data_IF_463678793525
#
_entry.id   IF_463678793525
#
_cell.length_a   1.000
_cell.length_b   1.000
_cell.length_c   1.000
_cell.angle_alpha   90.00
_cell.angle_beta   90.00
_cell.angle_gamma   90.00
#
_symmetry.space_group_name_H-M   'P 1'
#
loop_
_entity.id
_entity.type
_entity.pdbx_description
1 polymer ?
#
# COMPACT_ATOMS: atom_id res chain seq x y z
N UNK A 1 -5.35 8.38 -2.79
CA UNK A 1 -3.73 8.34 -2.77
C UNK A 1 -3.04 8.73 -2.01
N UNK A 2 -2.97 10.24 -2.39
CA UNK A 2 -1.92 11.45 -1.27
C UNK A 2 -1.85 10.65 0.00
N UNK A 3 -3.61 10.69 0.93
CA UNK A 3 -3.21 10.62 1.91
C UNK A 3 -2.30 9.00 2.30
N UNK A 4 -2.70 8.13 1.24
CA UNK A 4 -2.35 6.40 1.04
C UNK A 4 -0.64 6.70 1.53
N UNK A 5 -0.58 7.51 0.31
CA UNK A 5 0.94 7.86 0.30
C UNK A 5 2.01 8.26 1.52
N UNK A 6 1.37 9.74 2.03
CA UNK A 6 1.83 10.10 3.37
C UNK A 6 2.15 9.28 4.56
N UNK A 7 1.22 8.46 4.64
CA UNK A 7 1.35 7.29 5.72
C UNK A 7 2.73 6.28 5.11
N UNK A 8 2.69 6.03 4.00
CA UNK A 8 3.71 5.46 3.42
C UNK A 8 5.09 5.89 3.74
N UNK A 9 5.13 7.31 3.50
CA UNK A 9 6.17 7.96 3.89
C UNK A 9 6.46 7.98 5.59
N UNK A 10 5.44 8.02 6.21
CA UNK A 10 5.61 8.34 7.55
C UNK A 10 6.20 6.67 8.17
N UNK A 11 6.03 5.80 7.98
CA UNK A 11 6.24 4.18 8.16
C UNK A 11 7.98 4.25 7.85
N UNK A 12 7.80 4.71 6.58
CA UNK A 12 9.08 4.71 5.87
C UNK A 12 10.59 5.58 6.92
N UNK A 13 10.09 6.82 7.31
CA UNK A 13 10.49 7.28 8.25
C UNK A 13 11.14 6.61 8.99
N UNK A 14 10.01 6.11 10.17
CA UNK A 14 9.77 5.46 11.54
C UNK A 14 11.02 4.37 11.63
N UNK A 15 11.13 3.58 10.29
CA UNK A 15 12.17 2.40 10.04
C UNK A 15 13.26 2.86 9.92
N UNK A 16 13.18 3.80 9.59
CA UNK A 16 14.65 4.62 9.18
C UNK A 16 16.00 5.11 10.41
N UNK A 17 14.67 5.58 11.70
CA UNK A 17 15.04 6.19 12.15
C UNK A 17 15.25 5.07 13.36
N UNK A 18 14.29 3.88 13.41
CA UNK A 18 14.40 2.11 14.39
C UNK A 18 15.45 1.60 14.13
N UNK A 19 16.61 1.73 13.30
CA UNK A 19 17.37 0.57 13.04
C UNK A 19 18.39 1.40 12.34
N UNK A 20 19.72 0.51 12.47
CA UNK A 20 21.30 0.51 11.74
C UNK A 20 21.30 -0.07 10.56
N UNK A 21 20.81 -1.19 10.45
CA UNK A 21 20.32 -1.86 9.28
C UNK A 21 20.19 -1.35 7.90
N UNK A 22 21.24 -1.24 7.40
CA UNK A 22 21.49 -0.47 6.10
C UNK A 22 20.90 -0.82 4.74
N UNK A 23 20.04 -2.18 4.14
CA UNK A 23 19.54 -2.62 3.68
C UNK A 23 17.66 -1.99 3.96
N UNK A 24 17.41 -2.11 5.28
CA UNK A 24 16.19 -1.60 5.65
C UNK A 24 16.07 0.13 5.80
N UNK A 25 17.38 0.86 5.82
CA UNK A 25 17.47 2.50 5.95
C UNK A 25 17.42 2.57 4.15
N UNK A 26 17.98 2.35 3.77
CA UNK A 26 18.05 2.41 2.21
C UNK A 26 16.22 2.16 1.55
N UNK A 27 16.05 1.16 1.97
CA UNK A 27 14.57 0.98 1.42
C UNK A 27 13.65 2.31 1.82
N UNK A 28 13.20 2.51 3.63
CA UNK A 28 13.10 3.41 3.93
C UNK A 28 12.77 4.83 3.37
N UNK A 29 14.19 4.39 2.68
CA UNK A 29 14.33 6.17 2.35
C UNK A 29 13.94 6.00 0.68
N UNK A 30 14.43 5.04 0.12
CA UNK A 30 13.62 4.85 -1.19
C UNK A 30 12.16 5.19 -1.37
N UNK A 31 11.11 4.41 -0.79
CA UNK A 31 10.16 5.03 -0.42
C UNK A 31 9.78 6.32 -0.18
N UNK A 32 10.33 6.60 1.02
CA UNK A 32 10.22 7.66 1.57
C UNK A 32 9.65 8.74 0.34
N UNK A 33 11.20 9.06 -0.53
CA UNK A 33 11.77 9.79 -1.74
C UNK A 33 10.27 9.29 -3.05
N UNK A 34 9.92 8.42 -3.43
CA UNK A 34 9.17 8.37 -4.18
C UNK A 34 7.99 8.60 -3.70
N UNK A 35 6.92 7.89 -2.96
CA UNK A 35 5.69 8.28 -2.10
C UNK A 35 5.82 9.66 -2.40
N UNK A 36 6.99 10.58 -1.84
CA UNK A 36 6.39 12.05 -1.89
C UNK A 36 6.71 12.99 -2.51
N UNK A 37 7.09 12.29 -3.52
CA UNK A 37 7.30 12.63 -4.81
C UNK A 37 5.66 12.24 -5.94
N UNK A 38 5.14 11.45 -5.79
CA UNK A 38 4.23 10.75 -6.19
C UNK A 38 2.87 11.08 -5.48
N UNK A 39 2.52 11.70 -4.43
CA UNK A 39 2.15 12.56 -3.38
C UNK A 39 2.13 13.84 -4.35
N UNK A 40 3.15 14.58 -4.24
CA UNK A 40 3.18 16.09 -5.09
C UNK A 40 2.97 16.36 -5.88
N UNK A 41 2.90 15.29 -7.26
CA UNK A 41 2.47 15.29 -8.20
C UNK A 41 0.94 15.41 -8.50
N UNK A 42 0.49 14.51 -7.18
CA UNK A 42 -1.48 14.34 -7.81
C UNK A 42 -1.79 15.67 -6.38
N UNK A 43 -1.11 16.04 -5.90
CA UNK A 43 -1.38 17.57 -5.25
C UNK A 43 -1.42 18.41 -6.22
N UNK A 44 -0.25 18.74 -6.85
CA UNK A 44 -0.05 19.47 -8.12
C UNK A 44 -1.79 19.21 -8.78
N UNK A 45 -1.57 18.39 -9.60
CA UNK A 45 -2.45 17.82 -10.52
C UNK A 45 -4.03 18.78 -10.13
N UNK A 46 -4.67 18.25 -8.67
CA UNK A 46 -5.51 19.28 -8.33
C UNK A 46 -5.59 20.64 -7.79
N UNK A 47 -4.39 21.31 -7.72
CA UNK A 47 -4.14 22.70 -7.27
C UNK A 47 -4.54 22.98 -9.25
N UNK A 48 -3.88 22.66 -10.30
CA UNK A 48 -3.62 23.09 -11.27
C UNK A 48 -5.31 22.66 -11.57
N UNK A 49 -6.35 21.86 -11.49
CA UNK A 49 -7.32 21.62 -12.04
C UNK A 49 -8.54 22.42 -11.26
N UNK A 50 -7.65 22.57 -10.53
CA UNK A 50 -8.67 24.03 -9.41
C UNK A 50 -9.94 22.98 -8.41
N UNK A 51 -9.50 21.97 -8.30
CA UNK A 51 -9.89 21.07 -7.34
C UNK A 51 -9.73 20.70 -5.55
N UNK A 52 -10.24 20.53 -4.56
CA UNK A 52 -9.95 20.84 -3.36
C UNK A 52 -9.16 19.43 -3.49
N UNK A 53 -8.14 19.80 -2.28
CA UNK A 53 -7.39 18.87 -1.85
C UNK A 53 -7.85 17.64 -0.58
N UNK A 54 -9.27 18.28 0.04
CA UNK A 54 -10.43 17.33 0.46
C UNK A 54 -11.22 16.44 -0.34
N UNK A 55 -11.34 15.69 -0.09
CA UNK A 55 -12.86 14.31 -1.22
C UNK A 55 -13.74 15.49 -0.91
N UNK A 56 -14.95 15.30 -1.67
CA UNK A 56 -16.25 16.01 -1.84
C UNK A 56 -17.31 14.64 -1.31
N UNK A 57 -16.83 13.89 -1.20
CA UNK A 57 -17.37 12.02 -1.15
C UNK A 57 -16.45 11.88 0.42
N UNK A 58 -17.09 10.82 1.11
CA UNK A 58 -16.35 9.39 1.75
C UNK A 58 -15.36 8.84 0.98
N UNK A 59 -14.35 8.64 2.00
CA UNK A 59 -13.20 7.95 1.20
C UNK A 59 -13.43 6.58 0.67
N UNK A 60 -13.08 6.14 -0.61
CA UNK A 60 -12.72 5.33 -1.33
C UNK A 60 -14.26 4.77 -2.21
N UNK A 61 -15.55 6.01 -2.02
CA UNK A 61 -16.50 5.83 -2.79
C UNK A 61 -16.46 5.87 -4.06
N UNK A 62 -15.78 6.47 -4.72
CA UNK A 62 -15.03 6.46 -6.33
C UNK A 62 -14.80 4.91 -6.85
N UNK A 63 -14.52 3.98 -6.16
CA UNK A 63 -14.05 2.37 -6.34
C UNK A 63 -15.43 1.73 -6.48
N UNK A 64 -16.21 2.24 -5.42
CA UNK A 64 -17.22 1.98 -5.95
C UNK A 64 -18.17 1.84 -7.04
N UNK A 65 -18.16 2.89 -8.08
CA UNK A 65 -18.57 3.30 -9.51
C UNK A 65 -18.14 1.89 -10.34
N UNK A 66 -19.14 1.91 -11.74
CA UNK A 66 -18.55 1.31 -12.92
C UNK A 66 -17.67 1.25 -13.35
N UNK A 67 -16.51 0.33 -14.06
CA UNK A 67 -15.65 0.43 -14.84
C UNK A 67 -16.10 1.42 -16.26
N UNK A 68 -15.20 2.09 -16.57
CA UNK A 68 -14.89 2.89 -17.75
C UNK A 68 -15.25 2.04 -19.01
N UNK A 69 -14.83 0.87 -19.18
CA UNK A 69 -15.20 -0.13 -20.14
C UNK A 69 -16.90 -0.67 -20.46
N UNK A 70 -17.65 -0.41 -19.99
CA UNK A 70 -19.14 -0.81 -19.03
C UNK A 70 -18.94 -2.80 -18.55
N UNK A 71 -17.73 -3.58 -18.27
CA UNK A 71 -17.58 -4.31 -17.54
C UNK A 71 -17.81 -4.09 -16.13
N UNK A 72 -19.48 -4.12 -16.19
CA UNK A 72 -19.94 -4.69 -14.76
C UNK A 72 -19.39 -5.82 -14.07
N UNK A 73 -19.01 -5.12 -12.34
CA UNK A 73 -18.97 -6.27 -11.88
C UNK A 73 -19.73 -7.33 -11.79
N UNK A 74 -20.40 -8.42 -12.43
CA UNK A 74 -21.06 -9.13 -12.23
C UNK A 74 -20.91 -9.96 -11.17
N UNK A 75 -22.00 -9.73 -9.93
CA UNK A 75 -22.20 -10.60 -9.24
C UNK A 75 -23.32 -11.00 -9.77
N UNK A 76 -23.13 -12.91 -10.11
CA UNK A 76 -24.20 -13.73 -9.24
C UNK A 76 -23.75 -15.13 -9.92
N UNK A 77 -23.92 -15.94 -8.75
CA UNK A 77 -24.21 -17.23 -8.49
C UNK A 77 -22.66 -18.70 -8.40
N UNK A 78 -22.33 -18.65 -7.31
CA UNK A 78 -22.00 -19.97 -7.62
C UNK A 78 -21.34 -20.83 -5.78
N UNK A 79 -21.92 -21.62 -5.06
CA UNK A 79 -21.77 -22.15 -3.87
C UNK A 79 -20.02 -22.97 -3.55
N UNK A 80 -19.57 -22.40 -2.96
CA UNK A 80 -18.57 -23.15 -1.77
C UNK A 80 -17.15 -22.80 -2.54
N UNK A 81 -16.12 -22.82 -1.66
CA UNK A 81 -14.54 -22.76 -1.51
C UNK A 81 -13.71 -21.18 -1.68
N UNK A 82 -13.28 -20.99 -0.31
CA UNK A 82 -11.61 -20.55 -0.35
C UNK A 82 -11.21 -19.71 -1.84
N UNK A 83 -11.78 -18.40 -2.10
CA UNK A 83 -10.73 -17.67 -2.71
C UNK A 83 -11.30 -16.03 -2.61
N UNK A 84 -10.42 -15.41 -2.05
CA UNK A 84 -10.63 -14.07 -1.79
C UNK A 84 -10.54 -13.29 -2.92
N UNK A 85 -11.97 -12.85 -3.35
CA UNK A 85 -12.64 -12.09 -4.44
C UNK A 85 -12.08 -10.54 -4.31
N UNK A 86 -11.90 -9.81 -4.82
CA UNK A 86 -10.96 -8.43 -4.50
C UNK A 86 -12.18 -7.60 -3.92
N UNK A 87 -12.71 -7.43 -2.62
CA UNK A 87 -13.85 -7.07 -1.73
C UNK A 87 -14.63 -5.91 -2.19
N UNK A 88 -15.56 -6.05 -2.31
CA UNK A 88 -16.44 -4.78 -2.34
C UNK A 88 -16.42 -3.52 -1.39
N UNK A 89 -15.83 -2.72 -1.71
CA UNK A 89 -15.65 -1.30 -1.01
C UNK A 89 -16.80 -1.08 -0.51
N UNK A 90 -16.65 -0.31 0.46
CA UNK A 90 -18.07 0.08 1.51
C UNK A 90 -17.57 1.78 1.31
N UNK A 91 -18.44 2.67 1.00
CA UNK A 91 -17.95 3.96 1.23
C UNK A 91 -17.67 4.51 2.47
N UNK A 92 -16.83 5.34 2.84
CA UNK A 92 -15.80 5.80 3.80
C UNK A 92 -15.38 4.91 4.98
N UNK A 93 -15.40 3.35 4.24
CA UNK A 93 -14.19 2.36 4.91
C UNK A 93 -12.66 3.25 4.73
N UNK A 94 -11.62 2.66 5.69
CA UNK A 94 -10.25 2.94 5.41
C UNK A 94 -9.77 2.24 4.25
N UNK A 95 -8.85 3.55 3.58
CA UNK A 95 -8.58 3.01 2.56
C UNK A 95 -7.54 1.32 2.51
N UNK A 96 -7.91 0.79 1.66
CA UNK A 96 -6.91 -0.57 1.55
C UNK A 96 -5.61 -1.19 2.10
N UNK A 97 -4.96 -1.46 2.88
CA UNK A 97 -3.73 -1.75 3.16
C UNK A 97 -2.89 -0.39 4.47
N UNK A 98 -4.05 0.72 5.01
CA UNK A 98 -3.90 1.42 5.76
C UNK A 98 -3.12 1.34 6.83
N UNK A 99 -2.24 1.01 7.52
CA UNK A 99 -2.14 0.83 8.77
C UNK A 99 -2.88 1.89 10.14
N UNK A 100 -3.40 1.33 10.74
CA UNK A 100 -4.17 1.44 12.14
C UNK A 100 -3.25 2.05 12.90
N UNK A 101 -3.87 3.60 13.11
CA UNK A 101 -3.08 4.38 14.25
C UNK A 101 -2.04 3.13 15.71
N UNK A 102 -3.11 2.27 16.11
CA UNK A 102 -2.43 1.48 16.99
C UNK A 102 -1.30 0.69 16.34
N UNK A 103 -0.87 0.08 15.04
CA UNK A 103 -0.20 -0.52 14.57
C UNK A 103 1.25 0.29 14.16
N UNK A 104 1.03 1.87 13.88
CA UNK A 104 1.89 3.12 13.42
C UNK A 104 2.83 2.79 15.21
N UNK A 105 1.70 3.59 15.96
CA UNK A 105 2.23 3.62 17.71
C UNK A 105 3.06 2.18 17.81
N UNK A 106 2.70 0.97 17.62
CA UNK A 106 3.46 -0.26 17.87
C UNK A 106 4.54 0.07 16.99
N UNK A 107 4.84 0.30 15.75
CA UNK A 107 6.05 0.27 15.11
C UNK A 107 7.25 1.57 15.33
N UNK A 108 6.78 2.38 16.00
CA UNK A 108 7.30 3.88 17.23
C UNK A 108 7.69 3.11 17.87
N UNK A 109 7.32 1.67 18.32
CA UNK A 109 7.66 1.18 19.90
C UNK A 109 9.22 0.24 19.76
N UNK A 110 9.15 0.25 18.25
CA UNK A 110 10.05 -1.15 18.32
C UNK A 110 11.36 -0.41 17.87
N UNK A 111 12.40 -1.40 17.67
CA UNK A 111 14.25 -0.63 17.33
C UNK A 111 14.20 -1.86 17.05
N UNK A 112 15.35 -1.84 15.86
CA UNK A 112 16.65 -3.26 14.94
C UNK A 112 15.49 -3.98 14.35
N UNK A 113 15.62 -4.95 14.43
CA UNK A 113 15.11 -6.05 14.05
C UNK A 113 13.76 -6.32 14.06
N UNK A 114 13.05 -6.11 15.50
CA UNK A 114 11.22 -6.24 15.32
C UNK A 114 10.97 -4.85 14.67
N UNK A 115 11.23 -3.83 14.58
CA UNK A 115 11.04 -3.18 13.82
C UNK A 115 11.24 -2.71 12.48
N UNK A 116 12.20 -3.41 12.18
CA UNK A 116 12.51 -3.67 10.36
C UNK A 116 11.27 -4.78 10.20
N UNK A 117 10.82 -5.87 10.71
CA UNK A 117 9.51 -6.83 10.31
C UNK A 117 8.65 -6.31 10.77
N UNK A 118 8.42 -5.44 11.41
CA UNK A 118 6.62 -4.84 11.82
C UNK A 118 6.50 -3.77 10.73
N UNK A 119 7.80 -3.07 10.06
CA UNK A 119 7.39 -2.37 8.85
C UNK A 119 7.86 -3.05 7.88
N UNK A 120 7.98 -4.49 7.13
CA UNK A 120 8.04 -4.97 6.26
C UNK A 120 6.82 -5.07 6.07
N UNK A 121 6.07 -6.28 7.53
CA UNK A 121 4.38 -6.65 7.11
C UNK A 121 3.73 -5.50 7.16
N UNK A 122 4.01 -4.33 7.30
CA UNK A 122 2.73 -2.91 7.43
C UNK A 122 2.92 -2.65 5.60
N UNK A 123 4.22 -2.59 5.48
CA UNK A 123 4.19 -2.13 3.84
C UNK A 123 3.77 -2.68 2.74
N UNK A 124 4.62 -4.04 3.49
CA UNK A 124 3.25 -5.33 2.14
C UNK A 124 2.27 -5.05 2.22
N UNK A 125 1.71 -4.73 3.32
CA UNK A 125 -0.07 -4.81 3.23
C UNK A 125 -0.28 -3.44 2.69
N UNK A 126 0.24 -2.34 2.89
CA UNK A 126 0.04 -0.88 2.35
C UNK A 126 0.12 -0.83 0.79
N UNK A 127 1.21 -1.55 0.22
CA UNK A 127 1.58 -1.47 -1.86
C UNK A 127 0.64 -2.35 -1.77
N UNK A 128 0.03 -3.35 -1.14
CA UNK A 128 -1.39 -4.30 -1.77
C UNK A 128 -2.53 -3.31 -2.03
N UNK A 129 -2.73 -2.95 -0.99
CA UNK A 129 -3.99 -1.58 -1.16
C UNK A 129 -3.57 -0.50 -2.28
N UNK A 130 -1.89 0.03 -2.15
CA UNK A 130 -2.13 0.95 -3.10
C UNK A 130 -2.06 0.24 -4.36
N UNK A 131 -1.97 -0.71 -4.51
CA UNK A 131 -1.64 -1.57 -6.79
C UNK A 131 -2.91 -1.79 -6.78
N UNK A 132 -4.24 -2.32 -5.71
CA UNK A 132 -5.60 -2.52 -5.51
C UNK A 132 -5.91 -0.90 -6.04
N UNK A 133 -5.88 -0.12 -5.37
CA UNK A 133 -6.74 1.82 -5.62
C UNK A 133 -6.01 2.15 -7.42
N UNK A 134 -4.69 1.72 -7.13
CA UNK A 134 -4.28 2.26 -8.36
C UNK A 134 -4.91 1.16 -9.91
N UNK A 135 -4.81 0.07 -9.42
CA UNK A 135 -5.65 -1.05 -10.93
C UNK A 135 -7.18 -0.15 -11.01
N UNK A 136 -7.78 0.14 -10.00
CA UNK A 136 -8.71 0.57 -9.78
C UNK A 136 -9.35 1.76 -10.69
N UNK A 137 -8.61 2.83 -10.46
CA UNK A 137 -8.33 3.92 -11.38
C UNK A 137 -7.89 3.57 -12.72
N UNK A 138 -6.87 2.71 -13.11
CA UNK A 138 -7.25 2.41 -14.86
C UNK A 138 -8.08 2.19 -15.04
N UNK A 139 -9.17 1.24 -14.22
CA UNK A 139 -10.18 0.48 -14.98
C UNK A 139 -11.27 1.82 -15.31
N UNK A 140 -11.04 3.28 -14.70
CA UNK A 140 -12.07 4.10 -14.26
C UNK A 140 -11.76 5.45 -15.40
N UNK A 141 -10.49 5.41 -15.48
CA UNK A 141 -9.90 6.65 -16.01
C UNK A 141 -9.29 6.28 -17.16
N UNK A 142 -9.54 7.77 -18.28
CA UNK A 142 -8.89 7.64 -19.86
C UNK A 142 -7.75 9.46 -19.54
N UNK A 143 -7.65 9.71 -18.38
CA UNK A 143 -6.83 10.77 -18.55
C UNK A 143 -5.44 10.48 -18.53
N UNK A 144 -4.41 10.66 -19.03
CA UNK A 144 -3.76 10.25 -19.76
C UNK A 144 -2.17 10.19 -18.51
N UNK A 145 -2.38 11.35 -17.78
CA UNK A 145 -0.95 11.71 -17.17
C UNK A 145 -1.79 10.74 -15.80
N UNK A 146 -2.55 10.64 -15.12
CA UNK A 146 -3.81 9.47 -14.12
C UNK A 146 -3.08 8.28 -14.59
N UNK A 147 -3.31 8.00 -16.07
CA UNK A 147 -2.87 6.42 -15.95
C UNK A 147 -1.79 6.03 -16.28
N UNK A 148 -0.59 7.19 -16.47
CA UNK A 148 0.44 6.78 -16.45
C UNK A 148 1.09 6.75 -14.51
N UNK A 149 1.02 7.18 -14.26
CA UNK A 149 1.05 7.71 -12.63
C UNK A 149 0.72 6.08 -12.19
N UNK A 150 -0.41 5.91 -12.62
CA UNK A 150 -1.19 4.70 -11.87
C UNK A 150 -0.09 3.46 -12.08
N UNK A 151 -0.39 2.97 -13.71
CA UNK A 151 0.80 2.25 -14.11
C UNK A 151 2.36 2.48 -13.98
N UNK A 152 2.63 3.59 -13.05
CA UNK A 152 4.10 3.64 -12.41
C UNK A 152 4.16 3.06 -11.48
N UNK A 153 2.92 3.36 -10.11
CA UNK A 153 2.47 3.06 -9.28
C UNK A 153 2.62 1.36 -9.27
N UNK A 154 1.75 0.16 -9.83
CA UNK A 154 1.53 -0.68 -10.10
C UNK A 154 3.13 -1.56 -10.58
N UNK A 155 3.56 -1.00 -11.34
CA UNK A 155 4.68 -1.80 -11.62
C UNK A 155 5.55 -1.44 -10.12
N UNK A 156 6.10 -0.64 -9.60
CA UNK A 156 7.19 -0.26 -8.74
C UNK A 156 6.94 -0.86 -7.43
N UNK A 157 5.22 -0.92 -7.14
CA UNK A 157 4.70 -1.43 -5.75
C UNK A 157 4.88 -2.82 -5.60
N UNK A 158 4.90 -3.41 -7.10
CA UNK A 158 5.16 -4.75 -6.80
C UNK A 158 6.52 -5.79 -6.77
N UNK A 159 7.13 -4.88 -7.65
CA UNK A 159 8.75 -5.01 -7.32
C UNK A 159 9.12 -4.86 -5.58
N UNK A 160 8.36 -3.58 -5.18
CA UNK A 160 8.84 -3.65 -3.92
C UNK A 160 8.13 -4.80 -2.96
N UNK A 161 7.48 -5.07 -3.31
CA UNK A 161 6.69 -6.18 -2.49
C UNK A 161 7.35 -7.46 -2.63
N UNK A 162 7.99 -7.52 -3.59
CA UNK A 162 8.97 -8.79 -3.75
C UNK A 162 10.05 -8.92 -3.04
N UNK A 163 10.85 -7.28 -2.75
CA UNK A 163 11.78 -7.18 -2.26
C UNK A 163 11.39 -7.17 -1.02
N UNK A 164 10.88 -6.10 -0.28
CA UNK A 164 10.11 -6.77 1.15
C UNK A 164 9.71 -8.34 1.73
N UNK A 165 9.15 -8.63 0.72
CA UNK A 165 8.92 -10.37 0.94
C UNK A 165 10.00 -11.01 1.28
N UNK A 166 11.09 -11.07 0.37
CA UNK A 166 12.62 -11.54 0.85
C UNK A 166 13.15 -10.87 2.10
N UNK A 167 13.21 -9.77 2.52
CA UNK A 167 13.72 -9.41 3.02
C UNK A 167 13.23 -9.62 5.00
N UNK A 168 11.51 -9.75 4.34
CA UNK A 168 11.06 -10.28 5.75
C UNK A 168 11.56 -11.70 6.14
N UNK A 169 11.53 -12.73 5.02
CA UNK A 169 12.05 -14.48 4.87
C UNK A 169 13.25 -14.17 5.71
N UNK A 170 14.34 -13.45 5.58
CA UNK A 170 15.95 -12.94 5.67
C UNK A 170 15.99 -12.53 7.63
N UNK A 171 14.50 -12.47 7.73
CA UNK A 171 13.97 -11.69 9.69
C UNK A 171 13.55 -12.92 9.97
N UNK A 172 12.97 -13.81 9.64
CA UNK A 172 12.34 -14.61 10.56
C UNK A 172 12.84 -15.45 11.66
N UNK A 173 12.04 -15.08 12.83
CA UNK A 173 12.43 -15.82 13.99
C UNK A 173 13.74 -17.22 14.26
N UNK A 174 14.36 -17.46 14.44
CA UNK A 174 15.03 -18.28 14.92
C UNK A 174 14.21 -19.68 14.74
N UNK A 175 13.61 -19.65 15.29
CA UNK A 175 12.65 -21.30 15.92
C UNK A 175 11.71 -21.70 14.85
N UNK A 176 11.41 -20.80 13.84
CA UNK A 176 10.66 -20.52 12.37
C UNK A 176 11.40 -22.00 12.02
N UNK A 177 12.23 -22.51 11.51
CA UNK A 177 13.18 -23.77 10.76
C UNK A 177 11.87 -24.37 10.87
N UNK A 178 11.68 -25.35 9.90
CA UNK A 178 11.13 -26.34 9.81
C UNK A 178 11.57 -27.21 9.64
N UNK A 179 12.63 -27.79 10.29
CA UNK A 179 13.98 -29.09 10.61
C UNK A 179 14.48 -28.94 11.87
N UNK A 180 13.80 -28.49 13.21
CA UNK A 180 13.67 -28.34 14.52
C UNK A 180 14.08 -30.08 15.01
N UNK A 181 15.10 -31.14 15.88
CA UNK A 181 14.79 -32.03 15.58
C UNK A 181 14.08 -32.37 17.34
N UNK A 182 12.75 -33.26 17.39
CA UNK A 182 11.79 -33.68 18.59
C UNK A 182 12.61 -33.53 19.44
N UNK A 183 12.82 -33.11 20.23
CA UNK A 183 13.85 -33.29 21.68
C UNK A 183 12.30 -34.10 22.78
#
# INVERSE_FOLDING_TARGET
MQVHHLQGVELAMIVRDATDDPAARLLGYDIATTQAQQAGQMYGWLAEWGLSQSGSEPSMTWMTRPASDGTAAHGEHGADADSHSPGTHTPGAPMPGLATPAQVEELRALTGVEAERRFLELMIAHHRGAVEMADAVLARSSNGVVVALATSIVASQNSEIELMTGMLAERAPADSSPNAPAG
#
